data_IF_686106571022
#
_entry.id   IF_686106571022
#
_cell.length_a   1.000
_cell.length_b   1.000
_cell.length_c   1.000
_cell.angle_alpha   90.00
_cell.angle_beta   90.00
_cell.angle_gamma   90.00
#
_symmetry.space_group_name_H-M   'P 1'
#
loop_
_entity.id
_entity.type
_entity.pdbx_description
1 polymer ?
#
# COMPACT_ATOMS: atom_id res chain seq x y z
N UNK A 1 1.91 4.56 0.40
CA UNK A 1 1.94 3.72 -0.71
C UNK A 1 0.42 3.71 -1.56
N UNK A 2 -0.86 4.06 -1.62
CA UNK A 2 -1.90 4.08 -2.57
C UNK A 2 -1.74 5.14 -3.31
N UNK A 3 -1.46 6.87 -2.76
CA UNK A 3 -1.05 7.99 -3.46
C UNK A 3 0.02 8.03 -4.47
N UNK A 4 0.78 7.69 -3.86
CA UNK A 4 2.19 7.34 -4.85
C UNK A 4 1.63 6.47 -5.99
N UNK A 5 0.79 5.12 -5.84
CA UNK A 5 0.52 4.25 -7.31
C UNK A 5 -0.28 4.94 -7.98
N UNK A 6 -0.99 6.28 -7.36
CA UNK A 6 -2.11 6.75 -8.41
C UNK A 6 -1.01 7.85 -8.98
N UNK A 7 -0.55 9.00 -8.48
CA UNK A 7 0.09 9.87 -9.26
C UNK A 7 1.29 9.13 -10.33
N UNK A 8 2.18 8.43 -9.97
CA UNK A 8 2.55 7.47 -11.15
C UNK A 8 1.96 6.89 -12.14
N UNK A 9 0.85 6.18 -12.27
CA UNK A 9 0.01 5.67 -13.02
C UNK A 9 -0.92 6.92 -13.49
N UNK A 10 -1.12 7.72 -13.21
CA UNK A 10 -1.86 9.19 -14.08
C UNK A 10 -0.42 9.67 -14.63
N UNK A 11 0.24 10.04 -14.20
CA UNK A 11 1.57 10.75 -14.79
C UNK A 11 2.05 9.43 -16.16
N UNK A 12 1.82 8.30 -16.08
CA UNK A 12 2.28 7.38 -17.04
C UNK A 12 1.08 7.43 -17.97
N UNK A 13 -0.16 7.47 -17.70
CA UNK A 13 -0.90 7.78 -18.64
C UNK A 13 -1.48 8.51 -19.42
N UNK A 14 -0.96 9.87 -19.09
CA UNK A 14 -0.98 10.80 -19.61
C UNK A 14 0.04 11.29 -20.73
N UNK A 15 1.29 10.78 -20.12
CA UNK A 15 2.03 10.67 -21.61
C UNK A 15 2.54 9.48 -22.49
N UNK A 16 1.36 8.55 -22.37
CA UNK A 16 1.33 7.41 -23.00
C UNK A 16 0.46 6.43 -23.25
N UNK A 17 -0.71 7.15 -22.66
CA UNK A 17 -2.08 6.64 -22.75
C UNK A 17 -2.24 5.13 -23.01
N UNK A 18 -1.47 4.83 -21.76
CA UNK A 18 -1.45 3.35 -21.34
C UNK A 18 -1.38 2.87 -19.76
N UNK A 19 -1.78 2.00 -19.15
CA UNK A 19 -2.02 1.53 -17.93
C UNK A 19 -0.78 1.03 -17.26
N UNK A 20 -0.48 1.78 -15.94
CA UNK A 20 0.82 0.65 -15.12
C UNK A 20 0.33 -0.66 -14.39
N UNK A 21 1.03 -1.51 -14.67
CA UNK A 21 0.88 -2.74 -14.24
C UNK A 21 0.93 -2.88 -12.79
N UNK A 22 0.38 -3.35 -11.67
CA UNK A 22 0.64 -3.64 -10.28
C UNK A 22 1.86 -3.99 -10.29
N UNK A 23 2.71 -5.18 -10.90
CA UNK A 23 3.95 -5.19 -10.94
C UNK A 23 5.19 -4.70 -11.01
N UNK A 24 4.72 -3.62 -12.13
CA UNK A 24 5.83 -3.00 -12.67
C UNK A 24 5.19 -1.43 -11.36
N UNK A 25 4.59 -0.84 -10.64
CA UNK A 25 4.27 -0.20 -9.49
C UNK A 25 5.07 -0.80 -8.61
N UNK A 26 5.28 -2.35 -8.24
CA UNK A 26 6.04 -2.68 -7.03
C UNK A 26 7.17 -2.70 -7.08
N UNK A 27 7.63 -3.14 -8.61
CA UNK A 27 9.15 -2.60 -8.84
C UNK A 27 9.47 -1.30 -8.43
N UNK A 28 8.71 -0.35 -8.72
CA UNK A 28 9.42 0.90 -8.54
C UNK A 28 9.31 1.15 -7.20
N UNK A 29 8.94 0.35 -6.10
CA UNK A 29 8.39 0.62 -4.77
C UNK A 29 10.28 -0.23 -4.23
N UNK A 30 11.00 -0.96 -4.66
CA UNK A 30 12.09 -1.51 -4.67
C UNK A 30 13.12 -0.74 -5.25
N UNK A 31 13.45 0.02 -6.37
CA UNK A 31 14.43 0.90 -6.64
C UNK A 31 13.82 2.25 -5.70
N UNK A 32 12.98 2.51 -5.18
CA UNK A 32 12.54 4.07 -4.02
C UNK A 32 13.38 3.43 -2.83
N UNK A 33 13.03 2.43 -2.20
CA UNK A 33 14.06 2.05 -1.02
C UNK A 33 15.30 1.73 -1.02
N UNK A 34 16.12 1.63 -1.90
CA UNK A 34 17.53 1.94 -2.08
C UNK A 34 18.23 2.85 -2.26
N UNK A 35 17.35 4.03 -2.45
CA UNK A 35 17.95 5.60 -2.50
C UNK A 35 18.06 6.04 -1.20
N UNK A 36 19.17 6.40 -0.34
CA UNK A 36 19.53 7.00 0.86
C UNK A 36 18.41 7.94 1.69
N UNK A 37 17.57 8.72 1.06
CA UNK A 37 16.40 9.63 1.55
C UNK A 37 15.36 8.63 1.63
N UNK A 38 14.76 6.99 0.91
CA UNK A 38 14.38 6.78 1.30
C UNK A 38 14.22 5.71 2.29
N UNK A 39 15.61 5.41 3.03
CA UNK A 39 15.90 4.05 3.72
C UNK A 39 14.93 3.69 4.81
N UNK A 40 14.39 4.69 5.42
CA UNK A 40 13.00 4.80 6.51
C UNK A 40 12.03 3.39 5.93
N UNK A 41 11.66 3.42 4.41
CA UNK A 41 10.78 2.50 4.15
C UNK A 41 11.18 1.26 3.97
N UNK A 42 12.46 0.54 4.37
CA UNK A 42 13.07 -0.49 4.87
C UNK A 42 12.65 -0.75 6.45
N UNK A 43 12.08 -0.26 6.89
CA UNK A 43 11.10 -0.47 8.16
C UNK A 43 10.21 -0.37 7.76
N UNK A 44 9.56 -0.23 6.98
CA UNK A 44 8.01 -0.45 6.86
C UNK A 44 8.12 -2.08 6.74
N UNK A 45 7.09 -2.74 6.95
CA UNK A 45 6.35 -4.40 6.63
C UNK A 45 6.51 -4.14 4.49
N UNK A 46 6.97 -4.87 3.98
CA UNK A 46 7.30 -4.70 2.68
C UNK A 46 5.48 -5.27 1.86
N UNK A 47 4.85 -5.65 3.08
CA UNK A 47 3.38 -6.10 2.53
C UNK A 47 2.75 -4.31 2.25
N UNK A 48 2.55 -3.46 2.69
CA UNK A 48 1.74 -2.47 2.73
C UNK A 48 2.37 -1.70 1.68
N UNK A 49 3.08 -1.48 1.01
CA UNK A 49 3.51 -1.15 -0.16
C UNK A 49 2.71 -2.29 -1.20
N UNK A 50 2.81 -3.44 -1.00
CA UNK A 50 2.91 -4.79 -2.02
C UNK A 50 0.85 -4.81 -2.44
N UNK A 51 0.59 -4.40 -1.04
CA UNK A 51 -1.49 -4.49 -1.36
C UNK A 51 -1.83 -3.39 -1.57
N UNK A 52 -0.97 -1.72 -1.08
CA UNK A 52 -1.49 -0.56 -2.02
C UNK A 52 -1.69 -0.46 -3.21
N UNK A 53 -0.45 -1.33 -3.88
CA UNK A 53 -0.08 -1.57 -5.55
C UNK A 53 -1.71 -2.18 -6.06
N UNK A 54 -1.47 -3.41 -5.49
CA UNK A 54 -3.13 -4.12 -5.61
C UNK A 54 -4.44 -3.63 -5.46
N UNK A 55 -4.84 -2.76 -4.58
CA UNK A 55 -5.74 -1.47 -4.48
C UNK A 55 -5.70 -0.91 -5.08
N UNK A 56 -4.70 -0.13 -5.40
CA UNK A 56 -4.92 0.61 -6.26
C UNK A 56 -5.31 -0.03 -8.12
N UNK A 57 -4.26 -0.57 -8.31
CA UNK A 57 -4.42 -1.36 -9.80
C UNK A 57 -6.13 -2.39 -9.87
N UNK A 58 -6.74 -2.78 -8.35
CA UNK A 58 -8.16 -2.94 -8.87
C UNK A 58 -9.15 -1.88 -8.96
N UNK A 59 -8.65 -0.66 -8.44
CA UNK A 59 -9.36 0.69 -8.45
C UNK A 59 -9.06 1.08 -9.48
N UNK A 60 -8.36 1.09 -10.12
CA UNK A 60 -8.13 1.12 -11.95
C UNK A 60 -8.44 0.91 -12.78
N UNK A 61 -8.73 -0.39 -12.29
CA UNK A 61 -9.27 -1.96 -13.33
C UNK A 61 -10.91 -1.37 -12.93
N UNK A 62 -11.29 -0.90 -12.17
CA UNK A 62 -13.29 -0.85 -12.02
C UNK A 62 -13.28 0.74 -12.64
N UNK A 63 -12.38 1.21 -12.50
CA UNK A 63 -12.53 2.86 -13.16
C UNK A 63 -12.70 2.31 -14.81
N UNK A 64 -11.74 1.72 -15.46
CA UNK A 64 -11.70 1.77 -16.84
C UNK A 64 -13.27 0.73 -17.37
N UNK A 65 -13.36 -0.56 -16.73
CA UNK A 65 -14.79 -0.86 -16.32
C UNK A 65 -15.59 -0.25 -16.70
N UNK A 66 -16.14 0.51 -16.19
CA UNK A 66 -17.28 1.17 -15.19
C UNK A 66 -17.11 2.65 -16.24
N UNK A 67 -16.15 3.28 -16.40
CA UNK A 67 -16.33 4.51 -17.07
C UNK A 67 -15.54 4.73 -18.45
N UNK A 68 -14.73 4.36 -18.67
CA UNK A 68 -14.25 3.64 -19.82
C UNK A 68 -13.03 4.22 -19.77
N UNK A 69 -12.58 4.99 -18.61
CA UNK A 69 -11.58 6.03 -18.24
C UNK A 69 -10.88 5.57 -17.15
N UNK A 70 -9.49 5.77 -16.91
CA UNK A 70 -9.21 5.72 -15.47
C UNK A 70 -8.68 6.97 -14.16
N UNK A 71 -9.49 7.57 -14.73
CA UNK A 71 -9.26 8.91 -14.38
C UNK A 71 -10.34 9.15 -12.50
N UNK A 72 -11.28 7.73 -12.54
CA UNK A 72 -12.21 7.53 -11.46
C UNK A 72 -11.56 7.06 -10.69
N UNK A 73 -10.46 7.06 -9.90
CA UNK A 73 -9.80 7.24 -8.62
C UNK A 73 -9.30 8.32 -8.00
N UNK A 74 -9.80 8.29 -6.44
CA UNK A 74 -9.26 9.37 -5.80
C UNK A 74 -8.13 8.79 -5.15
N UNK A 75 -7.34 10.38 -4.65
CA UNK A 75 -6.30 10.31 -3.41
C UNK A 75 -7.23 10.04 -2.03
N UNK A 76 -6.56 9.04 -1.42
CA UNK A 76 -6.94 9.14 0.05
C UNK A 76 -6.64 10.30 0.45
N UNK A 77 -7.31 10.88 1.32
CA UNK A 77 -7.26 11.75 2.85
C UNK A 77 -6.58 11.60 3.98
N UNK A 78 -6.05 12.25 4.71
CA UNK A 78 -6.13 11.92 6.11
C UNK A 78 -7.36 12.69 7.17
N UNK A 79 -8.01 13.42 5.90
CA UNK A 79 -9.11 13.74 6.55
C UNK A 79 -10.45 12.45 6.20
N UNK A 80 -9.77 11.43 5.45
CA UNK A 80 -11.32 10.75 5.43
C UNK A 80 -11.68 9.99 6.75
N UNK A 81 -12.81 10.10 6.56
CA UNK A 81 -13.97 9.59 8.15
C UNK A 81 -13.37 8.08 8.51
N UNK A 82 -12.44 7.33 7.27
CA UNK A 82 -12.29 6.00 8.08
C UNK A 82 -10.78 5.77 7.26
N UNK A 83 -9.74 6.12 8.53
CA UNK A 83 -8.49 5.53 8.21
C UNK A 83 -8.14 3.93 8.47
N UNK A 84 -8.87 3.93 7.27
CA UNK A 84 -7.89 2.39 6.65
C UNK A 84 -6.60 2.14 6.30
N UNK A 85 -5.71 0.97 7.27
CA UNK A 85 -4.42 0.68 6.39
C UNK A 85 -4.53 -0.84 6.65
N UNK A 86 -3.72 -1.01 5.89
CA UNK A 86 -3.84 -2.82 5.73
C UNK A 86 -2.45 -3.31 7.20
N UNK A 87 -3.36 -3.93 7.39
CA UNK A 87 -2.96 -4.92 8.32
C UNK A 87 -3.02 -6.62 8.39
N UNK A 88 -2.42 -7.26 8.02
CA UNK A 88 -2.40 -8.73 8.38
C UNK A 88 -2.51 -9.02 9.56
N UNK A 89 -3.73 -9.36 9.86
CA UNK A 89 -4.06 -10.12 11.24
C UNK A 89 -3.60 -11.89 11.54
N UNK A 90 -3.57 -12.24 10.07
CA UNK A 90 -2.88 -13.47 10.55
C UNK A 90 -2.04 -13.93 10.94
N UNK A 91 -0.97 -13.07 10.76
CA UNK A 91 0.32 -13.33 11.46
C UNK A 91 0.67 -12.67 12.46
N UNK A 92 -0.08 -12.52 13.28
CA UNK A 92 -0.32 -12.82 14.59
C UNK A 92 0.56 -13.35 15.40
N UNK A 93 1.61 -13.13 16.35
CA UNK A 93 2.52 -14.51 17.10
C UNK A 93 2.45 -13.88 18.57
N UNK A 94 1.85 -14.99 18.94
CA UNK A 94 1.30 -14.76 20.48
C UNK A 94 2.12 -15.83 21.11
N UNK A 95 3.54 -14.75 22.09
CA UNK A 95 4.02 -15.22 22.33
C UNK A 95 3.28 -15.59 24.47
N UNK A 96 4.56 -15.47 25.46
CA UNK A 96 3.95 -15.22 26.65
C UNK A 96 3.78 -14.40 26.92
N UNK A 97 2.35 -13.72 27.35
CA UNK A 97 2.31 -12.43 27.45
C UNK A 97 2.71 -11.21 27.08
N UNK A 98 3.08 -11.53 25.82
CA UNK A 98 3.31 -10.90 24.09
C UNK A 98 2.91 -11.12 23.40
N UNK A 99 2.51 -10.23 22.40
CA UNK A 99 2.10 -10.38 21.08
C UNK A 99 2.97 -9.29 19.94
N UNK A 100 3.48 -10.01 19.25
CA UNK A 100 4.30 -9.35 17.44
C UNK A 100 3.06 -9.03 16.64
N UNK A 101 2.90 -7.86 16.52
CA UNK A 101 1.78 -7.43 15.40
C UNK A 101 2.43 -6.75 14.03
N UNK A 102 2.87 -7.74 13.22
CA UNK A 102 3.70 -6.53 11.71
C UNK A 102 3.76 -5.71 11.65
N UNK A 103 2.73 -4.74 12.69
CA UNK A 103 2.90 -3.10 12.16
C UNK A 103 2.80 -2.40 13.40
N UNK A 104 2.83 -2.72 14.42
CA UNK A 104 2.99 -2.24 15.33
C UNK A 104 3.80 -2.77 16.46
N UNK A 105 4.65 -3.76 15.47
CA UNK A 105 5.85 -4.43 16.78
C UNK A 105 5.26 -5.39 18.35
N UNK A 106 6.20 -5.73 19.13
CA UNK A 106 5.70 -6.34 20.15
C UNK A 106 4.56 -5.55 21.55
N UNK A 107 3.87 -6.01 21.58
CA UNK A 107 2.38 -5.64 22.90
C UNK A 107 2.92 -6.17 23.87
N UNK A 108 2.94 -5.46 24.71
CA UNK A 108 3.01 -6.73 26.40
C UNK A 108 1.52 -6.72 26.55
N UNK A 109 0.80 -7.86 26.86
CA UNK A 109 -0.47 -7.90 27.48
C UNK A 109 -0.29 -8.79 29.05
N UNK A 110 -1.27 -7.35 29.82
CA UNK A 110 -1.42 -7.93 30.63
C UNK A 110 -2.34 -9.66 31.49
N UNK A 111 -2.89 -10.09 30.24
CA UNK A 111 -3.02 -11.67 30.68
C UNK A 111 -2.82 -12.28 29.14
N UNK A 112 -2.64 -13.53 29.78
CA UNK A 112 -2.52 -14.54 28.34
C UNK A 112 -3.62 -14.63 27.08
N UNK A 113 -3.57 -14.55 26.31
CA UNK A 113 -4.28 -14.81 25.11
C UNK A 113 -4.39 -15.91 24.84
#
# INVERSE_FOLDING_TARGET
AYNYCKRMSDRYYKLFGKSVSQLALQKRFTKIKKRKRYEWLNDINAQVPKQASKDFDKARKHSFKKYKNGYHTSYKSKKDLIQGFYANYERLIIGKKVVDIQSIGEVKTSQQL
#
